data_IF_374873452189
#
_entry.id   IF_374873452189
#
_cell.length_a   1.000
_cell.length_b   1.000
_cell.length_c   1.000
_cell.angle_alpha   90.00
_cell.angle_beta   90.00
_cell.angle_gamma   90.00
#
_symmetry.space_group_name_H-M   'P 1'
#
loop_
_entity.id
_entity.type
_entity.pdbx_description
1 polymer ?
#
# COMPACT_ATOMS: atom_id res chain seq x y z
N UNK A 1 37.64 -35.87 -60.82
CA UNK A 1 36.05 -35.49 -61.06
C UNK A 1 35.09 -35.77 -60.94
N UNK A 2 34.20 -35.44 -60.15
CA UNK A 2 33.00 -36.32 -59.69
C UNK A 2 31.74 -36.71 -60.74
N UNK A 3 31.22 -37.81 -60.01
CA UNK A 3 29.75 -37.86 -60.00
C UNK A 3 29.60 -39.45 -59.12
N UNK A 4 29.21 -39.55 -58.23
CA UNK A 4 28.55 -40.57 -57.55
C UNK A 4 27.07 -40.25 -57.13
N UNK A 5 26.34 -40.63 -57.81
CA UNK A 5 24.86 -40.93 -57.64
C UNK A 5 25.11 -42.06 -57.40
N UNK A 6 23.99 -42.63 -56.35
CA UNK A 6 23.34 -44.14 -56.23
C UNK A 6 22.13 -43.71 -55.44
N UNK A 7 20.69 -43.81 -55.54
CA UNK A 7 19.87 -44.49 -54.72
C UNK A 7 19.50 -45.77 -54.14
N UNK A 8 18.54 -45.99 -53.59
CA UNK A 8 18.45 -46.71 -52.62
C UNK A 8 18.58 -48.43 -53.16
N UNK A 9 18.78 -48.96 -51.93
CA UNK A 9 18.32 -50.46 -51.41
C UNK A 9 18.55 -50.41 -50.23
N UNK A 10 17.06 -50.98 -49.63
CA UNK A 10 16.38 -50.66 -48.13
C UNK A 10 17.07 -51.78 -47.37
N UNK A 11 17.22 -51.80 -46.21
CA UNK A 11 17.76 -53.30 -45.39
C UNK A 11 17.25 -52.29 -43.78
N UNK A 12 16.08 -52.59 -43.21
CA UNK A 12 15.77 -52.70 -42.24
C UNK A 12 16.96 -53.29 -40.67
N UNK A 13 17.00 -52.16 -39.83
CA UNK A 13 17.95 -52.07 -38.91
C UNK A 13 17.02 -51.59 -37.67
N UNK A 14 16.15 -52.90 -36.43
CA UNK A 14 15.61 -52.49 -34.94
C UNK A 14 16.30 -51.38 -34.46
N UNK A 15 15.58 -50.56 -34.55
CA UNK A 15 15.88 -49.49 -33.33
C UNK A 15 15.42 -49.86 -31.93
N UNK A 16 15.93 -50.42 -30.77
CA UNK A 16 15.76 -50.37 -29.87
C UNK A 16 15.52 -48.66 -28.77
N UNK A 17 14.22 -48.54 -29.21
CA UNK A 17 13.85 -47.09 -28.43
C UNK A 17 13.92 -47.65 -26.94
N UNK A 18 15.41 -46.91 -26.29
CA UNK A 18 15.46 -47.08 -24.51
C UNK A 18 14.16 -45.69 -24.64
N UNK A 19 12.66 -46.07 -23.94
CA UNK A 19 11.97 -45.40 -23.26
C UNK A 19 12.52 -44.24 -22.25
N UNK A 20 13.02 -43.49 -22.11
CA UNK A 20 13.13 -42.64 -20.94
C UNK A 20 11.50 -42.27 -20.54
N UNK A 21 11.44 -43.00 -19.66
CA UNK A 21 10.13 -42.40 -18.92
C UNK A 21 9.78 -40.81 -18.68
N UNK A 22 9.03 -40.59 -19.26
CA UNK A 22 8.41 -38.97 -18.88
C UNK A 22 7.94 -39.14 -17.79
N UNK A 23 8.52 -38.27 -16.72
CA UNK A 23 8.25 -38.10 -15.53
C UNK A 23 6.49 -37.51 -15.86
N UNK A 24 5.56 -38.26 -15.08
CA UNK A 24 4.14 -37.81 -15.12
C UNK A 24 3.59 -36.50 -14.64
N UNK A 25 2.92 -35.99 -15.51
CA UNK A 25 2.41 -34.48 -15.83
C UNK A 25 2.01 -33.62 -14.49
N UNK A 26 2.38 -32.77 -13.89
CA UNK A 26 2.15 -32.32 -12.65
C UNK A 26 0.65 -31.77 -12.13
N UNK A 27 -0.15 -32.49 -11.51
CA UNK A 27 -1.36 -32.43 -11.45
C UNK A 27 -1.60 -30.65 -10.55
N UNK A 28 -1.96 -29.86 -11.09
CA UNK A 28 -1.99 -28.44 -10.88
C UNK A 28 -3.64 -27.97 -10.32
N UNK A 29 -4.38 -28.42 -9.28
CA UNK A 29 -5.38 -28.58 -9.03
C UNK A 29 -5.35 -27.12 -7.95
N UNK A 30 -6.35 -26.16 -8.29
CA UNK A 30 -6.68 -25.09 -7.95
C UNK A 30 -7.35 -25.03 -6.49
N UNK A 31 -6.90 -24.93 -5.54
CA UNK A 31 -7.67 -24.97 -4.21
C UNK A 31 -7.67 -24.07 -3.28
N UNK A 32 -9.01 -23.28 -2.28
CA UNK A 32 -9.29 -22.01 -2.26
C UNK A 32 -8.32 -21.14 -1.39
N UNK A 33 -8.53 -20.04 -1.75
CA UNK A 33 -7.37 -19.06 -1.31
C UNK A 33 -7.02 -18.78 0.68
N UNK A 34 -5.84 -18.88 0.31
CA UNK A 34 -5.32 -18.84 1.76
C UNK A 34 -4.73 -17.17 1.91
N UNK A 35 -4.86 -16.87 3.71
CA UNK A 35 -4.75 -15.53 3.85
C UNK A 35 -3.32 -15.74 4.91
N UNK A 36 -2.67 -14.48 5.07
CA UNK A 36 -1.72 -14.23 5.69
C UNK A 36 -2.11 -13.66 6.45
N UNK A 37 -1.66 -13.64 8.35
CA UNK A 37 -1.91 -12.16 8.97
C UNK A 37 -0.98 -11.77 9.54
N UNK A 38 -0.43 -10.70 9.18
CA UNK A 38 0.83 -9.66 9.67
C UNK A 38 0.13 -8.70 11.16
N UNK A 39 0.37 -9.15 12.03
CA UNK A 39 0.33 -8.16 13.51
C UNK A 39 1.22 -7.34 13.33
N UNK A 40 0.64 -6.25 14.05
CA UNK A 40 1.99 -5.08 14.00
C UNK A 40 2.57 -5.04 15.66
N UNK A 41 3.55 -4.78 15.71
CA UNK A 41 5.37 -5.11 16.14
C UNK A 41 5.08 -4.50 17.90
N UNK A 42 3.60 -3.74 17.90
CA UNK A 42 3.23 -2.56 19.32
C UNK A 42 3.27 -3.28 21.05
N UNK A 43 3.89 -4.78 21.05
CA UNK A 43 3.74 -5.96 22.37
C UNK A 43 4.66 -6.82 22.05
N UNK A 44 6.14 -6.64 21.55
CA UNK A 44 7.21 -7.26 21.82
C UNK A 44 8.01 -6.94 23.30
N UNK A 45 7.85 -8.20 24.05
CA UNK A 45 9.51 -8.22 25.33
C UNK A 45 9.71 -10.12 25.20
N UNK A 46 10.63 -10.08 24.64
CA UNK A 46 11.06 -11.57 24.42
C UNK A 46 12.80 -10.99 23.62
N UNK A 47 13.65 -11.57 24.68
CA UNK A 47 15.39 -12.03 23.71
C UNK A 47 15.17 -12.93 23.23
N UNK A 48 14.00 -13.66 22.20
CA UNK A 48 14.59 -15.02 21.41
C UNK A 48 14.46 -14.29 20.08
N UNK A 49 16.12 -15.07 19.59
CA UNK A 49 16.11 -15.11 18.28
C UNK A 49 15.02 -15.63 17.12
N UNK A 50 14.85 -15.14 16.99
CA UNK A 50 13.74 -15.73 15.15
C UNK A 50 14.42 -17.01 14.97
N UNK A 51 13.78 -18.29 14.61
CA UNK A 51 14.05 -19.14 13.96
C UNK A 51 13.42 -19.39 12.57
N UNK A 52 14.50 -19.50 11.52
CA UNK A 52 14.03 -19.66 10.28
C UNK A 52 13.21 -20.47 10.16
N UNK A 53 11.26 -20.94 9.77
CA UNK A 53 10.81 -22.40 9.71
C UNK A 53 10.74 -22.76 8.09
N UNK A 54 11.56 -21.84 7.37
CA UNK A 54 12.04 -21.82 5.68
C UNK A 54 11.63 -20.74 5.08
N UNK A 55 11.39 -20.97 3.38
CA UNK A 55 11.54 -19.89 2.45
C UNK A 55 10.51 -20.30 1.98
N UNK A 56 9.66 -18.96 1.20
CA UNK A 56 8.65 -18.92 0.65
C UNK A 56 8.97 -17.20 -0.78
N UNK A 57 7.79 -17.97 -1.71
CA UNK A 57 8.18 -16.81 -2.71
C UNK A 57 7.16 -15.42 -2.18
N UNK A 58 7.33 -14.48 -2.07
CA UNK A 58 6.71 -13.38 -2.28
C UNK A 58 5.91 -13.09 -3.68
N UNK A 59 6.39 -13.41 -4.72
CA UNK A 59 6.40 -12.52 -5.75
C UNK A 59 7.28 -11.94 -6.51
N UNK A 60 8.50 -11.39 -5.53
CA UNK A 60 9.67 -10.78 -6.26
C UNK A 60 10.67 -11.63 -6.04
N UNK A 61 10.76 -12.62 -4.72
CA UNK A 61 11.81 -12.97 -3.94
C UNK A 61 11.66 -14.10 -3.35
N UNK A 62 12.50 -14.85 -2.73
CA UNK A 62 12.57 -16.10 -1.67
C UNK A 62 12.23 -15.52 -0.23
N UNK A 63 12.00 -15.16 0.38
CA UNK A 63 11.98 -14.77 2.00
C UNK A 63 11.99 -15.45 2.59
N UNK A 64 12.38 -15.64 3.75
CA UNK A 64 12.59 -16.45 5.17
C UNK A 64 10.97 -16.28 5.80
N UNK A 65 10.41 -17.26 6.26
CA UNK A 65 9.38 -17.62 6.85
C UNK A 65 9.78 -17.99 8.38
N UNK A 66 9.68 -16.73 9.52
CA UNK A 66 10.12 -16.91 10.73
C UNK A 66 9.24 -17.25 11.76
N UNK A 67 9.79 -18.26 12.37
CA UNK A 67 9.43 -18.71 13.77
C UNK A 67 9.85 -18.38 15.37
N UNK A 68 8.93 -17.26 15.99
CA UNK A 68 9.44 -16.92 17.80
C UNK A 68 9.07 -15.70 17.76
N UNK A 69 8.20 -15.76 18.76
CA UNK A 69 7.50 -14.58 19.94
C UNK A 69 7.34 -13.18 19.66
N UNK A 70 7.24 -12.86 18.01
CA UNK A 70 7.17 -11.52 17.66
C UNK A 70 6.57 -11.66 16.57
N UNK A 71 7.07 -12.50 15.29
CA UNK A 71 6.81 -13.00 13.72
C UNK A 71 6.16 -13.88 13.94
N UNK A 72 4.82 -13.36 12.96
CA UNK A 72 3.75 -14.29 12.26
C UNK A 72 4.37 -15.87 11.82
N UNK A 73 3.89 -16.79 12.78
CA UNK A 73 4.46 -18.33 12.47
C UNK A 73 3.29 -18.83 11.37
N UNK A 74 3.84 -19.73 10.45
CA UNK A 74 3.02 -19.98 9.69
C UNK A 74 2.20 -20.86 10.40
N UNK A 75 0.94 -20.45 9.91
CA UNK A 75 -0.36 -21.73 10.28
C UNK A 75 -1.17 -22.19 9.09
N UNK A 76 -1.59 -23.67 9.19
CA UNK A 76 -1.95 -24.96 8.16
C UNK A 76 -1.29 -25.18 7.71
N UNK A 77 -1.57 -26.07 6.97
CA UNK A 77 -1.03 -27.49 6.04
C UNK A 77 -0.08 -27.05 5.43
N UNK A 78 0.00 -25.31 5.09
CA UNK A 78 1.04 -24.85 3.51
C UNK A 78 2.45 -24.84 5.00
N UNK A 79 2.58 -24.89 5.87
CA UNK A 79 3.67 -25.13 6.52
C UNK A 79 4.50 -26.39 6.39
N UNK A 80 4.11 -27.05 6.20
CA UNK A 80 4.73 -28.15 5.39
C UNK A 80 5.27 -28.16 3.65
N UNK A 81 4.94 -26.44 3.34
CA UNK A 81 5.46 -26.46 1.87
C UNK A 81 6.15 -25.43 1.79
N UNK A 82 6.86 -24.99 2.81
CA UNK A 82 8.10 -24.41 2.48
C UNK A 82 9.32 -24.98 2.40
N UNK A 83 10.59 -24.08 1.89
CA UNK A 83 11.64 -24.25 1.40
C UNK A 83 12.70 -24.66 2.55
N UNK A 84 13.44 -25.60 2.66
CA UNK A 84 14.21 -25.25 3.17
C UNK A 84 15.38 -24.26 2.91
N UNK A 85 15.58 -23.89 2.37
CA UNK A 85 16.59 -22.77 2.07
C UNK A 85 16.15 -22.44 0.82
N UNK A 86 16.72 -21.04 0.90
CA UNK A 86 16.36 -19.49 -0.05
C UNK A 86 17.09 -20.24 -1.27
N UNK A 87 17.80 -20.86 -1.89
CA UNK A 87 18.08 -21.72 -2.86
C UNK A 87 17.28 -22.36 -3.70
N UNK A 88 16.72 -23.16 -2.87
CA UNK A 88 15.61 -24.18 -3.35
C UNK A 88 14.38 -23.63 -3.97
N UNK A 89 13.97 -22.56 -2.94
CA UNK A 89 12.95 -22.34 -3.18
C UNK A 89 13.23 -21.16 -4.30
N UNK A 90 14.18 -20.61 -5.10
CA UNK A 90 14.50 -19.87 -6.14
C UNK A 90 14.71 -20.34 -7.31
N UNK A 91 15.40 -21.57 -6.96
CA UNK A 91 15.18 -22.81 -8.11
C UNK A 91 14.02 -23.21 -8.74
N UNK A 92 13.07 -23.70 -7.50
CA UNK A 92 12.00 -24.29 -7.53
C UNK A 92 11.07 -23.00 -8.56
N UNK A 93 10.97 -22.24 -8.26
CA UNK A 93 10.20 -20.92 -8.82
C UNK A 93 11.31 -21.01 -10.34
N UNK A 94 12.11 -20.83 -10.48
CA UNK A 94 12.92 -20.63 -11.81
C UNK A 94 12.71 -21.68 -12.60
N UNK A 95 12.49 -23.06 -12.01
CA UNK A 95 11.91 -24.30 -12.72
C UNK A 95 10.44 -24.30 -13.68
N UNK A 96 9.85 -23.42 -12.65
CA UNK A 96 8.56 -23.64 -13.42
C UNK A 96 8.10 -22.91 -14.73
N UNK A 97 8.03 -23.75 -15.69
CA UNK A 97 7.45 -23.45 -17.11
C UNK A 97 6.33 -21.97 -17.15
N UNK A 98 6.74 -22.03 -18.22
CA UNK A 98 5.73 -20.35 -18.80
C UNK A 98 4.36 -20.35 -18.92
N UNK A 99 3.24 -21.61 -18.60
CA UNK A 99 2.44 -21.69 -18.33
C UNK A 99 1.95 -21.28 -16.97
N UNK A 100 2.55 -20.70 -15.98
CA UNK A 100 2.59 -19.90 -15.04
C UNK A 100 2.86 -18.38 -15.75
N UNK A 101 1.32 -18.31 -16.18
CA UNK A 101 1.47 -16.57 -16.74
C UNK A 101 1.57 -15.51 -15.68
N UNK A 102 2.31 -14.90 -15.18
CA UNK A 102 2.42 -13.76 -14.61
C UNK A 102 1.87 -12.75 -15.13
N UNK A 103 0.44 -12.38 -14.43
CA UNK A 103 -0.16 -11.18 -14.87
C UNK A 103 0.61 -9.67 -15.06
N UNK A 104 0.76 -8.68 -16.01
CA UNK A 104 1.22 -7.82 -15.68
C UNK A 104 1.19 -7.01 -14.54
N UNK A 105 1.60 -6.36 -14.12
CA UNK A 105 1.99 -5.87 -12.59
C UNK A 105 0.79 -4.91 -11.97
N UNK A 106 0.19 -3.85 -13.01
CA UNK A 106 -1.00 -3.21 -13.04
C UNK A 106 -2.24 -3.57 -12.12
N UNK A 107 -2.46 -4.76 -11.45
CA UNK A 107 -3.73 -5.34 -11.36
C UNK A 107 -3.56 -6.05 -10.38
N UNK A 108 -2.40 -6.04 -9.30
CA UNK A 108 -2.51 -6.92 -7.93
C UNK A 108 -1.44 -6.25 -7.21
N UNK A 109 -2.10 -4.98 -6.33
CA UNK A 109 -2.03 -5.02 -4.60
C UNK A 109 -2.93 -5.06 -3.66
N UNK A 110 -2.42 -6.29 -2.99
CA UNK A 110 -2.92 -6.60 -1.68
C UNK A 110 -4.05 -7.89 -1.68
N UNK A 111 -3.78 -8.81 -2.93
CA UNK A 111 -3.72 -10.36 -2.21
C UNK A 111 -3.14 -10.93 -3.13
N UNK A 112 -2.56 -11.58 -2.31
CA UNK A 112 -1.63 -12.56 -3.32
C UNK A 112 -1.91 -13.49 -3.45
N UNK A 113 -2.58 -14.50 -4.89
CA UNK A 113 -2.62 -15.17 -4.70
C UNK A 113 -1.93 -16.42 -4.58
N UNK A 114 -2.09 -17.39 -3.99
CA UNK A 114 -1.23 -18.26 -3.76
C UNK A 114 -0.83 -18.97 -5.34
N UNK A 115 0.11 -19.17 -5.96
CA UNK A 115 0.72 -19.80 -6.80
C UNK A 115 0.34 -21.46 -6.93
N UNK A 116 0.49 -22.30 -7.76
CA UNK A 116 -0.03 -23.60 -7.56
C UNK A 116 1.34 -24.23 -7.15
N UNK A 117 1.41 -25.04 -6.03
CA UNK A 117 2.48 -25.20 -5.75
C UNK A 117 2.61 -26.91 -6.33
N UNK A 118 3.29 -26.99 -7.30
CA UNK A 118 3.33 -28.08 -7.90
C UNK A 118 4.38 -29.14 -7.01
N UNK A 119 3.10 -30.39 -6.91
CA UNK A 119 3.84 -31.05 -6.16
C UNK A 119 4.63 -32.68 -7.37
N UNK A 120 6.21 -33.15 -6.89
CA UNK A 120 6.22 -34.12 -7.08
C UNK A 120 5.62 -35.55 -6.63
N UNK A 121 5.01 -36.17 -7.32
CA UNK A 121 3.69 -37.46 -7.09
C UNK A 121 4.72 -38.77 -6.30
N UNK A 122 4.50 -38.73 -4.82
CA UNK A 122 5.23 -39.71 -3.98
C UNK A 122 4.42 -39.79 -2.38
N UNK A 123 4.07 -41.31 -2.45
CA UNK A 123 3.72 -41.84 -1.16
C UNK A 123 2.90 -40.88 -0.16
N UNK A 124 1.26 -41.56 -0.41
CA UNK A 124 0.10 -41.26 0.33
C UNK A 124 0.40 -42.35 1.62
N UNK A 125 0.55 -41.24 3.15
CA UNK A 125 0.03 -42.25 4.32
C UNK A 125 -0.84 -43.02 4.39
N UNK A 126 -1.36 -43.89 5.53
CA UNK A 126 -2.55 -44.80 5.23
C UNK A 126 -3.78 -43.81 5.93
N UNK A 127 -5.00 -44.57 5.30
CA UNK A 127 -6.37 -43.79 5.70
C UNK A 127 -6.76 -43.74 7.03
N UNK A 128 -7.50 -42.82 7.48
CA UNK A 128 -8.18 -42.95 8.99
C UNK A 128 -9.18 -42.98 8.11
N UNK A 129 -10.21 -43.69 9.48
CA UNK A 129 -11.78 -43.95 8.67
C UNK A 129 -12.53 -43.04 9.16
N UNK A 130 -13.66 -42.93 8.35
CA UNK A 130 -15.08 -41.88 8.75
C UNK A 130 -15.60 -42.59 9.54
N UNK A 131 -16.40 -41.60 10.14
CA UNK A 131 -17.29 -40.90 11.05
C UNK A 131 -17.59 -39.99 11.78
N UNK A 132 -18.63 -39.10 10.90
CA UNK A 132 -19.87 -38.24 11.92
C UNK A 132 -20.61 -37.41 11.14
N UNK A 133 -21.37 -37.39 11.69
CA UNK A 133 -23.15 -37.45 11.63
C UNK A 133 -23.04 -35.77 11.28
N UNK A 134 -24.33 -34.99 10.85
CA UNK A 134 -24.44 -34.07 10.01
C UNK A 134 -25.08 -32.90 10.81
N UNK A 135 -24.68 -31.46 10.20
CA UNK A 135 -25.15 -30.34 10.72
C UNK A 135 -26.89 -29.94 10.50
N UNK A 136 -27.75 -30.92 10.48
CA UNK A 136 -28.99 -31.36 9.66
C UNK A 136 -30.36 -30.98 11.16
N UNK A 137 -29.87 -30.17 12.22
CA UNK A 137 -30.63 -29.97 13.28
C UNK A 137 -30.30 -29.12 14.16
N UNK A 138 -30.30 -27.72 12.99
CA UNK A 138 -30.49 -26.34 14.33
C UNK A 138 -31.57 -25.69 13.62
N UNK A 139 -32.34 -25.00 14.54
CA UNK A 139 -33.73 -24.74 13.96
C UNK A 139 -33.87 -23.04 13.45
N UNK A 140 -32.48 -23.00 14.04
CA UNK A 140 -32.74 -20.93 13.36
C UNK A 140 -32.27 -20.71 12.00
N UNK A 141 -31.89 -21.94 11.33
CA UNK A 141 -32.56 -21.81 9.56
C UNK A 141 -33.25 -21.66 9.38
N UNK A 142 -34.40 -21.96 9.63
CA UNK A 142 -35.85 -22.29 8.78
C UNK A 142 -36.41 -20.62 9.24
N UNK A 143 -36.28 -19.54 10.21
CA UNK A 143 -37.01 -18.23 9.79
C UNK A 143 -36.89 -17.39 9.04
N UNK A 144 -36.01 -17.72 7.96
CA UNK A 144 -35.85 -16.76 6.36
C UNK A 144 -35.16 -15.89 6.75
N UNK A 145 -33.90 -15.52 7.56
CA UNK A 145 -32.95 -14.42 6.93
C UNK A 145 -31.28 -14.91 6.29
N UNK A 146 -30.89 -14.54 5.51
CA UNK A 146 -30.17 -15.69 5.16
C UNK A 146 -28.48 -15.94 5.64
N UNK A 147 -28.00 -17.17 6.33
CA UNK A 147 -26.94 -17.63 6.68
C UNK A 147 -26.32 -18.63 5.52
N UNK A 148 -25.10 -18.39 5.76
CA UNK A 148 -24.05 -19.52 5.44
C UNK A 148 -23.48 -19.98 6.15
N UNK A 149 -23.69 -21.52 6.30
CA UNK A 149 -22.09 -22.21 7.22
C UNK A 149 -21.26 -21.80 6.82
N UNK A 150 -20.24 -21.13 7.54
CA UNK A 150 -18.94 -21.40 7.16
C UNK A 150 -17.93 -22.59 8.12
N UNK A 151 -17.84 -23.41 7.96
CA UNK A 151 -16.64 -24.35 9.01
C UNK A 151 -15.23 -23.59 9.36
N UNK A 152 -15.22 -23.54 10.52
CA UNK A 152 -14.01 -22.96 11.13
C UNK A 152 -12.79 -24.09 12.15
N UNK A 153 -12.35 -24.34 11.64
CA UNK A 153 -11.60 -25.47 12.55
C UNK A 153 -10.32 -24.96 13.16
N UNK A 154 -10.43 -24.82 14.87
CA UNK A 154 -9.66 -25.07 15.29
C UNK A 154 -10.43 -25.46 16.80
N UNK A 155 -9.57 -26.09 17.50
CA UNK A 155 -10.01 -27.09 18.81
C UNK A 155 -10.40 -26.37 19.69
N UNK A 156 -11.51 -26.94 20.97
CA UNK A 156 -11.06 -26.89 21.96
C UNK A 156 -12.15 -25.57 22.62
N UNK A 157 -12.81 -24.86 22.80
CA UNK A 157 -14.46 -24.70 23.10
C UNK A 157 -15.61 -24.53 22.03
N UNK A 158 -16.64 -25.29 22.10
CA UNK A 158 -17.36 -25.33 20.74
C UNK A 158 -18.08 -24.13 20.83
N UNK A 159 -18.28 -22.83 20.28
CA UNK A 159 -18.80 -22.35 19.86
C UNK A 159 -19.19 -21.63 18.41
N UNK A 160 -20.16 -22.69 17.95
CA UNK A 160 -20.83 -22.32 16.62
C UNK A 160 -21.33 -21.10 16.69
N UNK A 161 -20.65 -19.97 15.85
CA UNK A 161 -21.47 -18.47 15.70
C UNK A 161 -21.13 -18.16 14.59
N UNK A 162 -22.78 -18.04 14.08
CA UNK A 162 -23.00 -17.42 12.68
C UNK A 162 -21.75 -16.16 12.83
N UNK A 163 -21.36 -15.93 11.59
CA UNK A 163 -20.25 -14.93 11.32
C UNK A 163 -21.37 -13.81 10.41
N UNK A 164 -21.91 -13.00 11.17
CA UNK A 164 -22.96 -12.10 10.12
C UNK A 164 -21.97 -10.83 9.55
N UNK A 165 -21.24 -10.81 8.56
CA UNK A 165 -20.86 -9.67 7.96
C UNK A 165 -21.51 -9.02 6.89
N UNK A 166 -22.89 -9.38 7.10
CA UNK A 166 -23.40 -9.11 5.79
C UNK A 166 -24.56 -8.40 6.59
N UNK A 167 -25.47 -7.09 6.44
CA UNK A 167 -26.42 -6.59 7.03
C UNK A 167 -27.82 -5.48 6.18
N UNK A 168 -28.98 -5.66 6.29
CA UNK A 168 -29.78 -4.64 5.61
C UNK A 168 -30.23 -3.63 6.48
N UNK A 169 -30.10 -3.49 7.62
CA UNK A 169 -30.60 -2.43 9.04
C UNK A 169 -29.69 -2.33 9.78
N UNK A 170 -29.32 -1.37 10.69
CA UNK A 170 -28.55 -1.34 11.90
C UNK A 170 -29.13 -2.45 12.93
N UNK A 171 -29.98 -2.67 12.62
CA UNK A 171 -30.93 -3.69 13.93
C UNK A 171 -30.78 -5.10 13.37
N UNK A 172 -29.93 -5.18 12.12
CA UNK A 172 -28.91 -6.87 12.05
C UNK A 172 -27.37 -6.95 13.06
N UNK A 173 -27.02 -5.66 13.12
CA UNK A 173 -25.87 -5.81 13.70
C UNK A 173 -25.84 -6.16 15.24
N UNK A 174 -24.29 -6.28 16.10
CA UNK A 174 -24.86 -6.42 17.02
C UNK A 174 -24.50 -4.98 17.87
N UNK A 175 -24.83 -5.33 18.89
CA UNK A 175 -24.32 -4.12 20.07
C UNK A 175 -23.30 -3.31 19.50
N UNK A 176 -23.47 -2.07 19.63
CA UNK A 176 -21.65 -1.56 19.20
C UNK A 176 -20.95 -1.59 17.80
N UNK A 177 -22.15 -1.86 16.82
CA UNK A 177 -22.01 -1.91 15.61
C UNK A 177 -23.08 -1.01 14.26
N UNK A 178 -22.87 -0.70 13.41
CA UNK A 178 -24.02 -0.27 12.45
C UNK A 178 -23.65 -0.73 11.37
N UNK A 179 -24.99 -0.82 10.53
CA UNK A 179 -24.88 -1.36 8.87
C UNK A 179 -24.32 -0.17 7.62
N UNK A 180 -23.11 -0.13 7.52
CA UNK A 180 -22.73 0.72 6.52
C UNK A 180 -22.15 0.47 5.26
N UNK A 181 -22.35 0.98 4.13
CA UNK A 181 -21.59 0.17 2.47
C UNK A 181 -20.13 0.60 2.84
N UNK A 182 -19.79 -0.75 2.88
CA UNK A 182 -18.24 -0.80 2.56
C UNK A 182 -18.28 -1.07 0.74
N UNK A 183 -17.65 0.66 0.16
CA UNK A 183 -17.59 0.78 -1.02
C UNK A 183 -15.79 0.20 -1.44
N UNK A 184 -15.81 -1.29 -1.81
CA UNK A 184 -14.63 -1.93 -2.99
C UNK A 184 -14.30 -0.25 -4.13
N UNK A 185 -12.94 -0.17 -3.99
CA UNK A 185 -12.20 1.23 -5.00
C UNK A 185 -11.86 0.32 -6.36
N UNK A 186 -13.64 -0.58 -6.89
CA UNK A 186 -13.74 -0.47 -8.45
C UNK A 186 -14.61 0.44 -9.03
N UNK A 187 -13.91 1.20 -9.86
CA UNK A 187 -14.84 2.12 -10.29
C UNK A 187 -15.65 2.18 -11.83
N UNK A 188 -15.78 0.94 -12.08
CA UNK A 188 -16.83 0.26 -13.23
C UNK A 188 -17.60 -0.77 -13.05
N UNK A 189 -17.89 -0.59 -12.28
CA UNK A 189 -19.82 -1.63 -12.05
C UNK A 189 -20.42 -0.73 -10.81
N UNK A 190 -21.88 -0.23 -11.17
CA UNK A 190 -22.67 0.33 -10.17
C UNK A 190 -23.29 -1.14 -9.29
N UNK A 191 -22.05 -1.45 -8.29
CA UNK A 191 -22.93 -2.25 -7.20
C UNK A 191 -23.58 -1.91 -6.12
N UNK A 192 -24.52 -1.78 -6.24
CA UNK A 192 -25.13 -1.89 -4.74
C UNK A 192 -24.20 -2.60 -4.09
N UNK A 193 -23.44 -1.84 -3.07
CA UNK A 193 -22.70 -2.34 -1.84
C UNK A 193 -23.55 -3.19 -0.97
N UNK A 194 -22.72 -4.16 -0.59
CA UNK A 194 -23.18 -5.17 0.47
C UNK A 194 -22.70 -4.13 1.36
N UNK A 195 -23.98 -3.92 2.71
CA UNK A 195 -23.94 -3.50 3.47
C UNK A 195 -23.15 -4.43 4.58
N UNK A 196 -22.44 -4.01 5.49
CA UNK A 196 -21.71 -4.92 6.42
C UNK A 196 -21.84 -4.52 7.93
N UNK A 197 -22.01 -4.93 8.62
CA UNK A 197 -21.71 -4.89 10.26
C UNK A 197 -20.30 -4.14 10.25
N UNK A 198 -20.33 -2.46 10.53
CA UNK A 198 -18.53 -2.02 11.31
C UNK A 198 -19.04 -1.68 12.65
N UNK A 199 -18.15 -1.54 13.08
CA UNK A 199 -17.82 -0.88 14.30
C UNK A 199 -18.11 0.75 14.56
N UNK A 200 -19.43 1.07 15.42
CA UNK A 200 -20.03 1.99 15.51
C UNK A 200 -19.65 2.52 17.17
N UNK A 201 -19.17 3.69 17.52
CA UNK A 201 -19.17 5.00 18.75
C UNK A 201 -20.03 5.47 18.59
N UNK A 202 -21.21 5.77 17.53
CA UNK A 202 -21.80 6.94 17.34
C UNK A 202 -23.05 5.91 16.05
N UNK A 203 -24.07 6.06 16.10
CA UNK A 203 -25.48 5.93 15.31
C UNK A 203 -26.11 7.11 14.55
N UNK A 204 -25.79 8.40 15.34
CA UNK A 204 -26.21 9.61 14.52
C UNK A 204 -25.64 10.25 14.91
N UNK A 205 -25.63 11.64 14.63
CA UNK A 205 -25.07 13.10 14.97
C UNK A 205 -25.53 13.57 16.46
N UNK A 206 -27.01 12.94 17.07
CA UNK A 206 -27.26 12.78 18.43
C UNK A 206 -26.40 12.27 19.34
N UNK A 207 -25.77 11.25 18.80
CA UNK A 207 -24.70 10.38 19.97
C UNK A 207 -23.09 11.17 20.36
N UNK A 208 -22.88 12.35 19.18
CA UNK A 208 -21.86 12.99 19.62
C UNK A 208 -21.93 14.41 20.27
N UNK A 209 -20.90 14.85 20.51
CA UNK A 209 -21.25 16.50 21.17
C UNK A 209 -21.75 17.72 19.97
N UNK A 210 -21.86 18.20 20.36
CA UNK A 210 -22.97 19.07 19.69
C UNK A 210 -21.63 20.46 18.51
N UNK A 211 -20.19 19.74 18.88
CA UNK A 211 -19.22 20.50 17.90
C UNK A 211 -19.17 19.15 16.97
N UNK A 212 -19.74 18.08 16.84
CA UNK A 212 -19.00 16.92 16.29
C UNK A 212 -20.32 15.81 15.50
N UNK A 213 -19.74 15.63 14.51
CA UNK A 213 -20.85 14.63 13.73
C UNK A 213 -20.36 12.90 13.58
N UNK A 214 -21.33 11.85 13.37
CA UNK A 214 -21.10 10.90 13.40
C UNK A 214 -20.52 10.47 11.73
N UNK A 215 -19.25 10.23 12.17
CA UNK A 215 -18.79 10.05 9.92
C UNK A 215 -18.35 9.00 10.52
N UNK A 216 -18.46 8.05 8.89
CA UNK A 216 -17.29 7.13 8.76
C UNK A 216 -15.96 7.10 8.79
N UNK A 217 -14.59 6.50 9.60
CA UNK A 217 -13.76 6.73 9.51
C UNK A 217 -13.41 5.19 9.00
N UNK A 218 -12.23 5.02 8.22
CA UNK A 218 -11.34 4.53 7.85
C UNK A 218 -10.28 4.49 7.89
N UNK A 219 -10.18 3.41 8.83
CA UNK A 219 -8.34 3.30 10.02
C UNK A 219 -7.61 2.79 8.48
N UNK A 220 -7.15 3.83 7.38
CA UNK A 220 -5.88 3.07 6.73
C UNK A 220 -4.76 2.59 7.85
N UNK A 221 -4.57 1.28 7.89
CA UNK A 221 -4.09 0.91 8.18
C UNK A 221 -2.77 0.67 7.51
N UNK A 222 -1.14 1.05 7.35
CA UNK A 222 -0.15 1.01 6.99
C UNK A 222 -0.14 -0.52 6.39
N UNK A 223 -0.03 -0.70 5.12
CA UNK A 223 0.04 -1.26 4.09
C UNK A 223 -0.90 -2.57 3.49
N UNK A 224 -2.05 -2.92 3.92
CA UNK A 224 -3.29 -3.19 3.38
C UNK A 224 -4.67 -2.91 2.79
N UNK A 225 -4.20 -2.00 1.43
CA UNK A 225 -5.50 -0.90 0.85
C UNK A 225 -6.81 -2.49 0.10
N UNK A 226 -6.79 -3.36 0.34
CA UNK A 226 -8.10 -4.24 0.56
C UNK A 226 -9.19 -3.82 2.05
N UNK A 227 -10.16 -3.10 1.34
CA UNK A 227 -11.22 -2.77 2.33
C UNK A 227 -12.08 -3.93 2.49
N UNK A 228 -11.82 -3.98 3.88
CA UNK A 228 -12.18 -5.33 4.97
C UNK A 228 -13.19 -4.25 5.88
N UNK A 229 -14.42 -4.68 6.05
CA UNK A 229 -15.07 -4.42 7.05
C UNK A 229 -14.47 -3.99 8.58
N UNK A 230 -13.57 -4.74 9.04
CA UNK A 230 -12.52 -4.14 10.13
C UNK A 230 -12.01 -2.95 10.23
N UNK A 231 -11.75 -2.52 8.76
CA UNK A 231 -11.10 -0.85 8.47
C UNK A 231 -11.92 0.03 8.78
N UNK A 232 -13.15 -0.25 8.92
CA UNK A 232 -14.32 0.98 9.03
C UNK A 232 -14.63 1.27 10.06
N UNK A 233 -14.73 2.33 10.60
CA UNK A 233 -15.92 2.93 11.98
C UNK A 233 -16.63 4.03 11.66
N UNK A 234 -17.80 3.79 12.56
CA UNK A 234 -18.46 4.93 13.35
C UNK A 234 -17.90 5.97 14.16
N UNK A 235 -17.39 6.75 14.30
CA UNK A 235 -16.91 8.26 14.92
C UNK A 235 -17.45 9.01 15.26
N UNK A 236 -17.31 10.08 16.23
CA UNK A 236 -17.81 11.17 16.21
C UNK A 236 -16.59 11.55 16.35
N UNK A 237 -16.57 12.18 15.36
CA UNK A 237 -15.60 13.43 15.38
C UNK A 237 -15.51 15.36 14.52
N UNK A 238 -15.04 15.93 14.09
CA UNK A 238 -15.33 17.35 13.67
C UNK A 238 -16.46 17.04 12.53
N UNK A 239 -17.49 18.37 12.52
CA UNK A 239 -18.44 18.17 11.40
C UNK A 239 -17.44 17.83 9.97
N UNK A 240 -18.29 16.99 9.61
CA UNK A 240 -17.98 17.09 7.69
C UNK A 240 -18.73 17.44 7.02
N UNK A 241 -18.39 17.82 5.42
CA UNK A 241 -19.27 17.80 4.31
C UNK A 241 -20.31 16.55 3.86
N UNK A 242 -21.56 16.81 4.16
CA UNK A 242 -22.08 15.47 3.06
C UNK A 242 -21.12 14.86 2.02
N UNK A 243 -21.82 13.74 1.37
CA UNK A 243 -20.68 13.38 0.46
C UNK A 243 -21.46 13.62 -0.89
N UNK A 244 -23.15 13.74 -0.91
CA UNK A 244 -23.37 14.68 -2.06
C UNK A 244 -22.97 16.15 -2.26
N UNK A 245 -22.31 16.52 -1.21
CA UNK A 245 -22.01 18.13 -1.77
C UNK A 245 -20.93 18.13 -2.85
N UNK A 246 -20.95 19.13 -3.70
CA UNK A 246 -20.09 18.70 -4.74
C UNK A 246 -18.31 19.27 -4.26
N UNK A 247 -18.00 18.76 -5.43
CA UNK A 247 -16.29 18.67 -5.16
C UNK A 247 -16.14 19.75 -6.19
N UNK A 248 -14.49 20.28 -5.95
CA UNK A 248 -14.10 20.99 -6.68
C UNK A 248 -12.96 20.74 -6.55
N UNK A 249 -12.05 20.00 -7.87
CA UNK A 249 -11.32 19.42 -8.21
C UNK A 249 -10.45 20.18 -9.09
N UNK A 250 -8.89 20.15 -8.28
CA UNK A 250 -7.66 21.11 -8.58
C UNK A 250 -6.80 20.03 -9.10
N UNK A 251 -5.93 19.69 -10.20
CA UNK A 251 -4.94 19.61 -10.70
C UNK A 251 -3.90 20.09 -10.17
N UNK A 252 -3.01 19.50 -9.45
CA UNK A 252 -1.46 20.30 -9.65
C UNK A 252 -1.03 20.51 -10.71
N UNK A 253 -0.31 21.95 -10.97
CA UNK A 253 0.07 22.35 -12.19
C UNK A 253 1.20 22.58 -11.92
N UNK A 254 1.93 22.91 -10.87
CA UNK A 254 3.27 23.05 -10.72
C UNK A 254 3.78 22.80 -9.53
N UNK A 255 4.64 21.97 -8.96
CA UNK A 255 5.32 21.53 -7.79
C UNK A 255 7.03 21.39 -7.81
N UNK A 256 7.04 21.98 -7.23
CA UNK A 256 9.22 22.82 -7.19
C UNK A 256 9.67 22.29 -5.49
N UNK A 257 10.71 21.81 -5.80
CA UNK A 257 11.46 21.84 -4.19
C UNK A 257 12.73 23.45 -4.40
N UNK A 258 11.94 24.31 -3.54
CA UNK A 258 12.90 25.56 -3.32
C UNK A 258 14.24 25.37 -3.61
N UNK A 259 14.67 25.88 -3.89
CA UNK A 259 15.93 26.74 -3.79
C UNK A 259 16.67 26.91 -2.32
N UNK A 260 17.92 26.47 -1.90
CA UNK A 260 18.29 27.07 -0.81
C UNK A 260 18.26 29.22 -0.62
N UNK A 261 17.98 29.57 -1.56
CA UNK A 261 17.85 31.02 -1.84
C UNK A 261 16.60 31.19 -1.73
N UNK A 262 15.81 30.50 -2.00
CA UNK A 262 14.48 30.77 -2.20
C UNK A 262 14.24 30.43 -0.61
N UNK A 263 14.61 29.97 0.44
CA UNK A 263 14.31 29.26 1.69
C UNK A 263 14.98 30.44 2.40
N UNK A 264 16.16 31.03 2.34
CA UNK A 264 16.49 32.21 3.07
C UNK A 264 15.92 33.76 2.91
N UNK A 265 14.65 33.53 1.77
CA UNK A 265 14.18 35.07 1.87
C UNK A 265 12.89 34.67 2.23
N UNK A 266 12.81 33.63 3.01
CA UNK A 266 11.31 33.56 3.45
C UNK A 266 10.32 32.04 3.34
N UNK A 267 9.29 32.06 3.99
CA UNK A 267 8.33 30.65 4.29
C UNK A 267 8.70 29.51 3.01
N UNK A 268 9.67 28.72 2.59
CA UNK A 268 9.54 28.07 1.42
C UNK A 268 8.89 26.67 2.25
N UNK A 269 8.54 26.54 3.29
CA UNK A 269 7.84 25.19 4.12
C UNK A 269 7.04 25.63 5.32
N UNK A 270 7.24 24.47 6.37
CA UNK A 270 6.44 24.84 7.17
C UNK A 270 7.26 24.37 8.92
N UNK A 271 7.47 25.12 10.14
CA UNK A 271 7.82 24.71 10.86
C UNK A 271 6.81 23.15 11.04
N UNK A 272 7.11 22.46 11.74
CA UNK A 272 6.50 20.78 11.17
C UNK A 272 6.58 20.43 12.90
N UNK A 273 7.62 21.20 13.54
CA UNK A 273 7.90 20.72 15.60
C UNK A 273 7.68 21.50 15.94
N UNK A 274 7.31 22.59 15.73
CA UNK A 274 7.81 23.78 16.75
C UNK A 274 8.75 24.47 17.55
N UNK A 275 10.28 23.84 17.21
CA UNK A 275 10.87 23.96 18.22
C UNK A 275 12.59 24.53 17.03
N UNK A 276 12.46 25.56 17.17
CA UNK A 276 13.80 26.21 16.69
C UNK A 276 15.34 25.19 16.80
N UNK A 277 15.52 24.85 15.61
CA UNK A 277 17.12 24.40 15.35
C UNK A 277 16.65 22.93 16.01
N UNK A 278 15.71 22.18 15.91
CA UNK A 278 15.61 21.01 16.06
C UNK A 278 16.53 19.59 15.50
N UNK A 279 17.29 18.92 16.59
CA UNK A 279 17.29 18.11 16.03
C UNK A 279 19.33 17.86 15.66
N UNK A 280 19.96 19.25 15.96
CA UNK A 280 20.88 20.02 15.87
C UNK A 280 20.81 20.38 14.08
N UNK A 281 20.14 20.55 13.40
CA UNK A 281 19.71 21.56 12.09
C UNK A 281 19.06 22.45 12.37
N UNK A 282 19.90 23.31 11.29
CA UNK A 282 19.60 25.00 11.05
C UNK A 282 18.30 25.16 10.77
N UNK A 283 17.18 25.74 11.01
CA UNK A 283 15.91 26.18 10.51
C UNK A 283 16.19 27.01 9.63
N UNK A 284 15.15 26.88 8.78
CA UNK A 284 15.36 28.21 8.19
C UNK A 284 14.16 29.95 8.78
N UNK A 285 14.47 30.79 8.43
CA UNK A 285 14.43 31.84 8.86
C UNK A 285 12.86 31.93 8.65
N UNK A 286 12.20 31.84 9.84
CA UNK A 286 10.83 31.77 11.24
C UNK A 286 10.43 30.03 11.20
N UNK A 287 11.70 29.47 11.48
CA UNK A 287 11.47 28.24 12.20
C UNK A 287 10.99 27.15 11.43
N UNK A 288 11.73 27.33 9.34
CA UNK A 288 11.37 26.39 8.43
C UNK A 288 12.18 25.38 8.50
N UNK A 289 11.37 24.23 8.90
CA UNK A 289 11.83 22.96 8.44
C UNK A 289 11.39 22.63 7.05
N UNK A 290 13.13 22.68 6.46
CA UNK A 290 12.95 21.69 4.87
C UNK A 290 14.26 21.72 4.37
N UNK A 291 14.64 20.39 5.46
CA UNK A 291 16.14 19.69 5.14
C UNK A 291 15.79 18.80 3.67
N UNK A 292 14.56 18.51 2.93
CA UNK A 292 14.64 17.82 1.89
C UNK A 292 15.42 19.21 1.09
N UNK A 293 15.56 20.63 1.14
CA UNK A 293 16.20 21.32 0.08
C UNK A 293 17.92 20.64 -0.45
N UNK A 294 18.51 20.37 1.20
CA UNK A 294 19.93 19.80 1.23
C UNK A 294 19.68 18.53 0.99
N UNK A 295 18.95 17.58 0.99
CA UNK A 295 18.63 15.98 -0.09
C UNK A 295 19.04 16.77 -1.26
N UNK A 296 18.00 17.28 -1.96
CA UNK A 296 17.86 17.42 -3.45
C UNK A 296 19.27 18.15 -4.08
N UNK A 297 19.51 19.28 -3.42
CA UNK A 297 20.81 18.94 -4.19
C UNK A 297 22.05 18.38 -3.66
N UNK A 298 22.36 17.73 -2.98
CA UNK A 298 23.13 16.76 -2.65
C UNK A 298 23.05 15.48 -3.91
N UNK A 299 21.97 15.19 -3.67
CA UNK A 299 21.21 14.17 -4.60
C UNK A 299 21.40 14.38 -5.95
N UNK A 300 21.57 16.36 -7.13
CA UNK A 300 21.66 15.86 -8.10
C UNK A 300 23.30 16.66 -8.11
N UNK A 301 23.85 16.97 -7.00
CA UNK A 301 25.57 17.02 -7.00
C UNK A 301 26.28 15.89 -7.51
N UNK A 302 25.71 14.83 -6.39
CA UNK A 302 26.62 13.15 -6.11
C UNK A 302 25.81 12.64 -7.04
N UNK A 303 24.76 12.06 -7.62
CA UNK A 303 24.12 11.20 -8.00
C UNK A 303 23.90 11.38 -9.50
N UNK A 304 23.03 10.72 -10.16
CA UNK A 304 22.01 11.05 -11.33
C UNK A 304 20.65 11.40 -11.22
N UNK A 305 20.05 11.36 -10.18
CA UNK A 305 18.59 11.81 -9.62
C UNK A 305 18.76 13.59 -9.58
N UNK A 306 17.94 14.03 -10.19
CA UNK A 306 17.44 15.61 -10.01
C UNK A 306 15.51 15.65 -9.68
N UNK A 307 15.45 15.48 -8.78
CA UNK A 307 13.52 15.40 -8.51
C UNK A 307 13.32 16.45 -9.46
N UNK A 308 13.77 17.70 -8.70
CA UNK A 308 12.88 19.01 -9.68
C UNK A 308 12.59 18.81 -11.18
N UNK A 309 13.98 18.19 -11.74
CA UNK A 309 13.05 17.93 -13.39
C UNK A 309 12.89 16.83 -13.62
N UNK A 310 12.56 15.33 -12.27
CA UNK A 310 11.74 14.81 -12.76
C UNK A 310 10.04 15.02 -12.30
N UNK A 311 10.01 16.01 -11.08
CA UNK A 311 8.41 16.56 -11.25
C UNK A 311 8.51 17.43 -12.44
N UNK A 312 9.00 18.51 -12.51
CA UNK A 312 8.54 19.52 -13.71
C UNK A 312 8.19 18.17 -15.00
N UNK A 313 9.08 17.40 -15.50
CA UNK A 313 8.76 16.31 -16.25
C UNK A 313 7.28 15.48 -16.28
N UNK A 314 6.88 15.64 -15.17
CA UNK A 314 5.71 14.68 -14.72
C UNK A 314 4.85 15.39 -14.84
N UNK A 315 4.78 16.71 -14.32
CA UNK A 315 3.21 17.67 -13.41
C UNK A 315 2.61 17.65 -15.00
N UNK A 316 3.29 18.23 -16.48
CA UNK A 316 2.30 18.53 -17.55
C UNK A 316 1.61 16.93 -17.81
N UNK A 317 2.21 15.87 -18.03
CA UNK A 317 1.77 14.25 -18.10
C UNK A 317 -0.11 14.09 -17.30
N UNK A 318 -0.69 13.63 -18.45
CA UNK A 318 -1.87 13.03 -18.38
C UNK A 318 -1.78 11.62 -18.24
N UNK A 319 -2.88 11.52 -17.39
CA UNK A 319 -3.33 10.03 -17.08
C UNK A 319 -3.31 9.38 -18.63
N UNK A 320 -2.73 8.16 -18.87
CA UNK A 320 -3.33 6.92 -19.73
C UNK A 320 -2.30 7.71 -20.66
N UNK A 321 -1.15 8.81 -20.61
CA UNK A 321 -0.23 9.02 -21.40
C UNK A 321 0.80 7.62 -21.38
N UNK A 322 0.76 6.82 -23.24
CA UNK A 322 1.90 6.07 -23.20
C UNK A 322 3.21 6.43 -23.11
N UNK A 323 3.46 7.83 -23.22
CA UNK A 323 4.95 8.21 -23.38
C UNK A 323 5.77 9.43 -22.15
N UNK A 324 4.54 9.20 -21.19
CA UNK A 324 4.94 10.34 -20.12
C UNK A 324 3.98 9.64 -19.03
N UNK A 325 4.53 8.91 -17.84
CA UNK A 325 3.57 9.13 -16.24
C UNK A 325 3.61 10.42 -15.63
N UNK A 326 2.26 10.59 -15.60
CA UNK A 326 1.75 11.89 -14.41
C UNK A 326 1.97 11.89 -13.01
N UNK A 327 2.52 12.39 -12.38
CA UNK A 327 2.34 12.87 -11.17
C UNK A 327 1.02 12.76 -10.33
N UNK A 328 0.20 13.16 -11.31
CA UNK A 328 -0.78 12.97 -10.88
C UNK A 328 -1.83 13.23 -9.84
N UNK A 329 -1.44 14.36 -9.30
CA UNK A 329 -1.75 14.90 -7.60
C UNK A 329 -3.15 15.88 -8.18
N UNK A 330 -4.12 15.51 -7.51
CA UNK A 330 -5.69 16.34 -6.99
C UNK A 330 -6.03 16.54 -6.25
N UNK A 331 -6.32 17.72 -6.05
CA UNK A 331 -6.54 18.52 -4.71
C UNK A 331 -8.15 18.48 -5.02
N UNK A 332 -9.10 18.10 -4.38
CA UNK A 332 -10.42 17.93 -3.57
C UNK A 332 -10.59 18.62 -2.79
N UNK A 333 -11.19 19.86 -3.51
CA UNK A 333 -12.03 20.88 -1.86
C UNK A 333 -13.81 20.74 -1.97
N UNK A 334 -14.12 20.37 -0.40
CA UNK A 334 -15.99 20.30 -0.55
C UNK A 334 -15.85 20.94 0.43
N UNK A 335 -17.10 22.54 0.34
CA UNK A 335 -17.23 23.32 0.71
C UNK A 335 -18.84 23.29 1.05
N UNK A 336 -18.97 23.23 2.60
CA UNK A 336 -20.33 23.27 3.03
C UNK A 336 -20.48 23.97 3.85
N UNK A 337 -21.67 25.39 3.89
CA UNK A 337 -21.66 26.35 4.85
C UNK A 337 -19.86 26.45 5.35
N UNK A 338 -19.99 26.55 7.00
CA UNK A 338 -18.62 26.91 7.25
C UNK A 338 -17.73 25.96 7.19
N UNK A 339 -17.99 24.76 6.70
CA UNK A 339 -17.33 23.57 6.57
C UNK A 339 -16.10 23.50 5.20
N UNK A 340 -15.00 23.49 5.32
CA UNK A 340 -14.21 22.64 3.87
C UNK A 340 -13.76 21.77 4.01
N UNK A 341 -13.83 20.49 3.33
CA UNK A 341 -12.82 19.38 3.93
C UNK A 341 -12.12 19.27 2.60
N UNK A 342 -10.96 18.81 2.99
CA UNK A 342 -9.67 18.52 1.61
C UNK A 342 -9.41 17.38 1.59
N UNK A 343 -9.53 16.56 0.37
CA UNK A 343 -8.57 15.55 -0.05
C UNK A 343 -7.57 15.02 -0.83
N UNK A 344 -7.27 14.61 -0.86
CA UNK A 344 -5.69 14.52 -2.15
C UNK A 344 -6.20 12.93 -2.68
N UNK A 345 -5.57 13.46 -3.90
CA UNK A 345 -6.08 11.92 -4.53
C UNK A 345 -5.30 11.54 -5.53
N UNK A 346 -5.17 10.63 -6.21
CA UNK A 346 -4.12 10.47 -7.99
C UNK A 346 -5.26 10.79 -8.64
N UNK A 347 -4.67 10.98 -9.95
CA UNK A 347 -5.28 11.23 -11.28
C UNK A 347 -6.59 9.75 -11.40
N UNK A 348 -5.95 8.71 -11.27
CA UNK A 348 -6.62 6.95 -11.14
C UNK A 348 -8.14 7.18 -10.05
N UNK A 349 -8.06 8.45 -9.30
CA UNK A 349 -9.14 8.49 -8.50
C UNK A 349 -8.41 7.83 -7.00
N UNK A 350 -7.54 6.91 -6.72
CA UNK A 350 -7.40 6.70 -5.84
C UNK A 350 -6.86 7.87 -4.51
N UNK A 351 -7.58 7.73 -3.47
CA UNK A 351 -6.97 8.46 -2.06
C UNK A 351 -5.49 8.51 -1.90
N UNK A 352 -5.04 9.91 -1.73
CA UNK A 352 -3.58 9.56 -0.80
C UNK A 352 -3.54 10.80 0.10
N UNK A 353 -4.07 11.11 0.50
CA UNK A 353 -4.74 11.76 1.84
C UNK A 353 -6.28 12.35 1.77
N UNK A 354 -6.50 12.28 3.14
CA UNK A 354 -8.43 12.53 3.49
C UNK A 354 -9.40 11.73 3.14
N UNK A 355 -10.52 12.38 3.16
CA UNK A 355 -10.80 13.53 3.35
C UNK A 355 -10.18 14.45 4.99
N UNK A 356 -10.15 15.42 4.93
CA UNK A 356 -10.23 16.22 6.49
C UNK A 356 -10.48 17.34 6.61
N UNK A 357 -10.64 17.65 7.31
CA UNK A 357 -11.33 19.75 7.56
C UNK A 357 -10.51 20.52 7.62
N UNK A 358 -9.89 21.24 6.48
CA UNK A 358 -9.39 22.33 6.66
C UNK A 358 -9.95 23.42 7.49
N UNK A 359 -8.42 24.30 7.62
CA UNK A 359 -9.17 25.58 8.43
C UNK A 359 -8.93 26.56 7.37
N UNK A 360 -9.87 27.70 7.15
CA UNK A 360 -9.63 28.66 6.51
C UNK A 360 -9.59 30.02 7.44
N UNK A 361 -8.31 30.70 6.59
CA UNK A 361 -8.31 32.21 7.24
C UNK A 361 -7.99 33.22 5.79
N UNK A 362 -8.59 33.96 5.68
CA UNK A 362 -8.23 35.30 5.13
C UNK A 362 -7.64 34.48 3.39
N UNK A 363 -8.94 33.56 2.85
CA UNK A 363 -9.07 32.48 2.11
C UNK A 363 -7.82 31.63 1.68
N UNK A 364 -7.10 31.51 2.80
CA UNK A 364 -6.11 29.99 2.68
C UNK A 364 -6.77 29.13 3.65
N UNK A 365 -6.89 28.09 2.77
CA UNK A 365 -7.34 26.44 3.34
C UNK A 365 -5.73 26.07 4.35
N UNK A 366 -6.06 25.78 5.06
CA UNK A 366 -4.88 24.78 5.44
C UNK A 366 -5.30 23.53 5.92
N UNK A 367 -4.99 22.51 5.75
CA UNK A 367 -5.24 20.94 5.92
C UNK A 367 -3.94 20.37 6.90
N UNK A 368 -4.17 19.53 7.90
CA UNK A 368 -3.12 18.62 8.05
C UNK A 368 -3.91 17.19 8.37
N UNK A 369 -3.03 16.07 7.37
CA UNK A 369 -2.67 15.09 7.58
C UNK A 369 -2.63 14.16 8.16
N UNK A 370 -2.48 13.11 8.88
CA UNK A 370 -2.08 11.97 9.32
C UNK A 370 -0.96 11.71 8.48
N UNK A 371 -1.03 11.03 7.33
CA UNK A 371 -0.62 10.51 6.10
C UNK A 371 -0.61 11.21 4.97
N UNK A 372 0.27 11.20 4.00
CA UNK A 372 0.24 11.81 2.69
C UNK A 372 0.65 10.59 1.80
N UNK A 373 0.48 9.91 1.01
CA UNK A 373 1.13 9.16 0.39
C UNK A 373 1.51 9.85 -1.63
N UNK A 374 2.49 10.25 -0.99
CA UNK A 374 3.20 10.99 -2.66
C UNK A 374 4.03 10.22 -3.29
N UNK A 375 4.19 10.22 -4.71
CA UNK A 375 4.98 8.91 -5.48
C UNK A 375 5.61 10.06 -6.52
N UNK A 376 7.00 10.20 -6.73
CA UNK A 376 7.52 10.78 -7.78
C UNK A 376 7.92 9.44 -9.08
N UNK A 377 7.63 10.02 -10.35
CA UNK A 377 7.73 8.99 -11.56
C UNK A 377 9.24 9.26 -11.94
N UNK A 378 10.52 8.80 -11.15
CA UNK A 378 11.88 8.83 -11.89
C UNK A 378 11.84 7.82 -13.42
N UNK A 379 12.54 8.85 -14.33
CA UNK A 379 12.63 8.39 -15.15
C UNK A 379 13.97 7.32 -15.32
N UNK A 380 14.20 6.24 -15.97
CA UNK A 380 14.49 5.09 -16.28
C UNK A 380 15.20 4.87 -17.54
N UNK A 381 16.55 4.44 -17.88
CA UNK A 381 16.71 4.42 -19.65
C UNK A 381 15.33 2.75 -19.86
N UNK A 382 15.02 2.18 -18.75
CA UNK A 382 14.18 0.85 -18.98
C UNK A 382 13.05 1.28 -18.55
N UNK A 383 12.56 2.69 -18.86
CA UNK A 383 11.05 3.07 -18.55
C UNK A 383 10.91 4.16 -17.67
N UNK A 384 10.03 3.96 -16.33
CA UNK A 384 9.54 4.46 -15.11
C UNK A 384 9.50 3.67 -14.36
N UNK A 385 9.81 4.43 -13.05
CA UNK A 385 10.61 3.64 -11.49
C UNK A 385 9.53 4.73 -10.70
N UNK A 386 9.16 4.69 -9.67
CA UNK A 386 8.25 5.33 -8.68
C UNK A 386 9.19 5.55 -7.50
N UNK A 387 9.28 6.96 -7.01
CA UNK A 387 10.10 7.15 -5.45
C UNK A 387 9.21 7.22 -4.93
N UNK A 388 8.59 6.31 -3.67
CA UNK A 388 7.52 6.39 -3.24
C UNK A 388 7.95 7.73 -1.66
N UNK A 389 7.62 8.67 -1.58
CA UNK A 389 7.89 9.68 -0.47
C UNK A 389 6.54 9.91 0.61
N UNK A 390 6.52 9.08 1.19
CA UNK A 390 5.42 8.35 2.38
C UNK A 390 5.36 9.60 3.19
N UNK A 391 4.74 10.93 3.20
CA UNK A 391 4.71 11.76 4.31
C UNK A 391 3.86 11.54 5.57
N UNK A 392 4.64 12.09 7.01
CA UNK A 392 3.45 11.61 8.27
C UNK A 392 3.19 13.49 8.43
N UNK A 393 2.42 13.52 9.07
CA UNK A 393 1.78 14.72 9.40
C UNK A 393 1.83 15.85 8.33
N UNK A 394 1.44 15.33 6.98
CA UNK A 394 1.46 15.85 6.35
C UNK A 394 0.55 17.13 6.30
N UNK A 395 0.99 18.63 5.73
CA UNK A 395 -0.01 19.53 5.78
C UNK A 395 -0.23 20.24 4.05
N UNK A 396 -1.53 21.14 3.68
CA UNK A 396 -1.55 21.31 2.78
C UNK A 396 -2.19 22.30 2.71
N UNK A 397 -1.74 23.50 2.33
CA UNK A 397 -2.42 24.70 2.57
C UNK A 397 -2.11 25.79 0.98
N UNK A 398 -2.96 26.33 0.76
CA UNK A 398 -3.05 27.47 -0.05
C UNK A 398 -4.08 28.24 -0.18
N UNK A 399 -3.89 29.13 -1.26
CA UNK A 399 -5.21 30.27 -1.46
C UNK A 399 -6.02 29.78 -2.45
N UNK A 400 -7.32 29.33 -2.29
CA UNK A 400 -8.02 29.22 -3.24
C UNK A 400 -8.76 30.32 -3.63
N UNK A 401 -8.71 30.19 -5.05
CA UNK A 401 -9.67 31.04 -6.12
C UNK A 401 -10.41 30.47 -7.19
N UNK A 402 -11.07 31.30 -7.96
CA UNK A 402 -12.10 30.20 -9.20
C UNK A 402 -11.33 29.77 -10.13
N UNK A 403 -9.81 29.89 -10.48
CA UNK A 403 -9.18 29.59 -11.56
C UNK A 403 -8.21 28.35 -11.02
N UNK A 404 -8.22 28.22 -9.94
CA UNK A 404 -6.76 27.61 -8.93
C UNK A 404 -6.81 27.80 -7.49
N UNK A 405 -5.50 26.90 -7.71
CA UNK A 405 -5.42 27.43 -6.07
C UNK A 405 -3.84 27.84 -6.41
N UNK A 406 -3.27 28.94 -5.31
CA UNK A 406 -2.09 29.56 -5.71
C UNK A 406 -1.14 29.27 -4.55
N UNK A 407 -0.20 29.43 -4.55
CA UNK A 407 0.51 29.76 -2.60
C UNK A 407 0.31 28.32 -2.43
N UNK A 408 1.11 27.74 -3.05
CA UNK A 408 0.11 25.84 -2.69
C UNK A 408 1.80 25.85 -1.95
N UNK A 409 1.19 25.28 -0.76
CA UNK A 409 2.68 24.30 -0.04
C UNK A 409 1.99 23.01 0.39
N UNK A 410 2.75 22.08 -0.16
CA UNK A 410 2.76 20.71 0.69
C UNK A 410 3.77 20.32 1.23
N UNK A 411 3.70 20.47 2.67
CA UNK A 411 4.83 19.89 3.55
C UNK A 411 4.30 18.24 4.27
N UNK A 412 5.51 17.73 5.02
CA UNK A 412 5.20 17.14 6.27
C UNK A 412 7.07 16.55 6.03
N UNK A 413 6.57 15.13 7.16
CA UNK A 413 8.30 14.38 7.35
C UNK A 413 8.26 13.29 7.18
N UNK A 414 9.30 12.86 6.25
CA UNK A 414 9.83 11.26 5.90
C UNK A 414 10.55 10.78 6.73
N UNK A 415 10.14 9.53 7.08
CA UNK A 415 11.05 9.02 7.95
C UNK A 415 12.01 8.16 7.59
N UNK A 416 13.19 8.83 7.98
CA UNK A 416 14.67 8.59 7.38
C UNK A 416 15.01 7.47 6.81
N UNK A 417 14.95 6.24 7.69
CA UNK A 417 15.12 4.99 7.04
C UNK A 417 14.27 4.24 5.95
N UNK A 418 13.24 4.23 5.87
CA UNK A 418 11.75 4.73 4.99
C UNK A 418 12.72 4.98 3.76
N UNK A 419 13.08 6.77 3.78
CA UNK A 419 13.93 7.44 2.54
C UNK A 419 14.96 6.77 1.33
N UNK A 420 15.42 6.39 3.20
CA UNK A 420 17.00 5.34 2.44
C UNK A 420 16.90 4.51 1.85
N UNK A 421 15.95 3.59 2.45
CA UNK A 421 14.97 2.24 1.81
C UNK A 421 14.98 2.20 -0.09
N UNK A 422 14.24 3.68 0.05
CA UNK A 422 13.23 3.81 -1.15
C UNK A 422 14.46 4.67 -2.00
N UNK A 423 15.74 5.14 -1.65
CA UNK A 423 16.43 5.99 -2.66
C UNK A 423 17.49 4.74 -3.21
N UNK A 424 17.75 3.70 -2.42
CA UNK A 424 18.65 2.46 -2.40
C UNK A 424 18.08 1.74 -3.39
N UNK A 425 16.86 1.27 -3.55
CA UNK A 425 16.22 0.49 -4.59
C UNK A 425 16.01 1.17 -5.43
N UNK A 426 15.67 2.79 -6.18
CA UNK A 426 15.68 3.19 -6.61
C UNK A 426 16.97 3.31 -7.48
N UNK A 427 18.15 3.32 -6.98
CA UNK A 427 19.86 3.21 -7.27
C UNK A 427 19.63 2.34 -7.76
N UNK A 428 19.55 1.23 -7.01
CA UNK A 428 19.89 0.02 -7.79
C UNK A 428 19.04 -0.55 -8.60
N UNK A 429 17.68 0.15 -9.15
CA UNK A 429 17.00 -0.15 -10.68
C UNK A 429 17.06 0.99 -11.82
N UNK A 430 18.39 1.67 -11.44
CA UNK A 430 18.87 2.76 -12.22
C UNK A 430 20.23 2.46 -12.45
N UNK A 431 20.97 1.09 -12.41
CA UNK A 431 22.06 0.52 -12.41
C UNK A 431 23.21 1.11 -11.79
N UNK A 432 22.64 2.01 -10.56
CA UNK A 432 23.22 2.96 -9.62
C UNK A 432 23.95 2.46 -8.30
N UNK A 433 23.67 0.95 -8.16
CA UNK A 433 23.94 0.22 -6.56
C UNK A 433 25.40 0.98 -6.04
N UNK A 434 26.10 1.27 -7.12
CA UNK A 434 27.69 1.68 -6.43
C UNK A 434 27.48 3.31 -5.53
N UNK A 435 26.51 3.76 -5.99
CA UNK A 435 26.22 4.79 -4.85
C UNK A 435 25.15 4.82 -3.95
N UNK A 436 25.00 3.61 -3.38
CA UNK A 436 24.36 3.69 -2.09
C UNK A 436 25.00 4.30 -0.77
N UNK A 437 26.55 3.79 -0.81
CA UNK A 437 27.54 4.43 0.46
C UNK A 437 27.39 5.73 0.62
N UNK A 438 26.87 7.17 -0.54
CA UNK A 438 26.74 7.92 -1.02
C UNK A 438 25.33 8.95 -0.47
N UNK A 439 24.42 7.74 -0.81
CA UNK A 439 23.01 8.04 -0.61
C UNK A 439 22.60 7.91 1.02
N UNK A 440 23.54 7.08 1.95
CA UNK A 440 23.75 6.64 3.42
C UNK A 440 23.92 7.86 4.18
N UNK A 441 25.19 8.39 3.49
CA UNK A 441 26.06 9.60 4.00
C UNK A 441 25.22 10.68 4.16
N UNK A 442 24.49 10.77 2.71
CA UNK A 442 23.68 12.14 2.66
C UNK A 442 22.18 12.29 3.32
N UNK A 443 21.27 11.32 3.56
CA UNK A 443 20.55 10.96 4.30
C UNK A 443 20.15 10.89 5.81
N UNK A 444 21.57 9.88 6.25
CA UNK A 444 21.68 9.96 7.53
C UNK A 444 22.18 11.42 8.02
N UNK A 445 22.96 12.55 7.58
CA UNK A 445 22.70 13.95 7.97
C UNK A 445 21.75 14.66 7.24
N UNK A 446 20.27 14.49 7.48
CA UNK A 446 19.38 15.21 7.46
C UNK A 446 18.20 14.82 7.88
N UNK A 447 18.93 14.75 8.98
CA UNK A 447 17.56 13.99 10.18
C UNK A 447 16.94 15.47 11.23
N UNK A 448 15.85 16.70 10.54
CA UNK A 448 15.95 17.40 11.22
C UNK A 448 14.78 17.71 12.53
N UNK A 449 13.87 16.36 11.77
CA UNK A 449 12.70 16.50 12.85
C UNK A 449 11.96 15.50 13.79
N UNK A 450 12.08 15.51 15.31
CA UNK A 450 11.77 14.47 16.16
C UNK A 450 10.88 14.11 15.87
N UNK A 451 10.53 12.91 15.62
CA UNK A 451 9.24 11.82 15.44
C UNK A 451 9.05 10.96 16.60
N UNK A 452 7.47 11.64 17.65
CA UNK A 452 7.36 11.13 19.37
C UNK A 452 8.10 9.49 19.31
N UNK A 453 7.48 8.66 18.24
CA UNK A 453 7.13 7.14 18.43
C UNK A 453 8.30 6.62 17.85
N UNK A 454 9.68 7.44 17.26
CA UNK A 454 10.85 6.54 16.53
C UNK A 454 11.73 6.28 16.97
N UNK A 455 12.51 5.29 17.31
CA UNK A 455 13.56 5.04 17.64
C UNK A 455 14.99 4.93 16.41
N UNK A 456 16.04 5.52 16.44
CA UNK A 456 16.53 6.98 17.29
C UNK A 456 15.21 7.88 17.09
N UNK A 457 15.34 8.99 18.17
CA UNK A 457 14.84 10.34 18.11
C UNK A 457 15.57 10.94 17.11
N UNK A 458 15.11 11.90 16.27
CA UNK A 458 15.30 12.76 15.64
C UNK A 458 15.75 11.90 13.80
N UNK A 459 14.59 11.01 13.78
CA UNK A 459 14.74 10.21 12.43
C UNK A 459 13.87 10.64 11.20
N UNK A 460 13.34 11.99 11.67
CA UNK A 460 12.22 12.83 10.75
C UNK A 460 13.38 13.37 9.72
N UNK A 461 12.44 13.59 8.47
CA UNK A 461 13.53 14.53 7.45
C UNK A 461 12.07 15.46 7.07
N UNK A 462 12.48 16.91 7.15
CA UNK A 462 10.97 17.56 6.73
C UNK A 462 11.82 17.66 5.41
N UNK A 463 10.02 17.65 4.74
CA UNK A 463 10.08 17.97 3.42
C UNK A 463 8.44 18.98 3.48
N UNK A 464 9.25 20.18 2.32
CA UNK A 464 8.30 21.32 1.74
C UNK A 464 8.54 21.58 0.18
N UNK A 465 7.38 21.60 -0.23
CA UNK A 465 6.94 21.84 -2.00
C UNK A 465 6.53 23.18 -2.24
N UNK A 466 6.61 23.81 -2.52
CA UNK A 466 5.95 25.22 -3.63
C UNK A 466 5.10 24.95 -4.84
N UNK A 467 4.36 25.20 -4.75
CA UNK A 467 3.65 24.87 -6.24
C UNK A 467 2.12 25.66 -6.30
N UNK A 468 1.38 25.46 -7.25
CA UNK A 468 -0.29 25.75 -7.71
C UNK A 468 -0.57 24.60 -8.41
N UNK A 469 -2.21 24.75 -8.31
CA UNK A 469 -3.18 24.45 -8.64
C UNK A 469 -3.93 24.92 -9.66
N UNK A 470 -4.56 24.30 -10.68
CA UNK A 470 -5.37 24.64 -11.66
C UNK A 470 -6.65 23.89 -11.49
N UNK A 471 -7.95 24.39 -11.97
CA UNK A 471 -9.56 23.64 -11.98
C UNK A 471 -9.19 22.25 -12.90
N UNK A 472 -9.54 21.12 -12.62
CA UNK A 472 -9.62 19.91 -13.50
C UNK A 472 -10.82 19.83 -13.75
N UNK A 473 -11.13 19.64 -15.01
CA UNK A 473 -12.61 19.81 -16.00
C UNK A 473 -13.22 18.52 -15.66
#
# INVERSE_FOLDING_TARGET
MCQVALGFVWLAASMVAVGCDQPPAADCAVVPAVRQRFEPMARCRGTEVPRTLGYAWNGYACEPVLDGGCYAGCEGSDCDALYESRGRCEHAHASCEPTCEARPVLQVRDEVPAYPICRHAGQLGPPVPATFESCDEDDDCRDGVNGQCAHSHQDLVSSRGCVYDECFTDDDCLAGHACAPIVGSLPTVPFAGNLHCITANCRSNADCAADQSCNLHQELGSGAFSPTPSNFSYVCGPPRCPDDTPVLSYRVSSLMIPSREDALVGAVGLDLDGVDDACGHADYPGGVDNAFVELQAQLRDQTPLDLDAELDAALPCREGDSECVSLGVVIDVRTCGAITDVSVRSAAGSVLAGPTRATVADGVFRVQFEHLALAVPIRADEGTTMLALPLRDAVISGRQGPAGISELVLAGTLVHYRLRNALQVLLGQLDHADLQPTVDAIVAGLRDVDIPDEDPACSGISLGLLGAATVDP
#
